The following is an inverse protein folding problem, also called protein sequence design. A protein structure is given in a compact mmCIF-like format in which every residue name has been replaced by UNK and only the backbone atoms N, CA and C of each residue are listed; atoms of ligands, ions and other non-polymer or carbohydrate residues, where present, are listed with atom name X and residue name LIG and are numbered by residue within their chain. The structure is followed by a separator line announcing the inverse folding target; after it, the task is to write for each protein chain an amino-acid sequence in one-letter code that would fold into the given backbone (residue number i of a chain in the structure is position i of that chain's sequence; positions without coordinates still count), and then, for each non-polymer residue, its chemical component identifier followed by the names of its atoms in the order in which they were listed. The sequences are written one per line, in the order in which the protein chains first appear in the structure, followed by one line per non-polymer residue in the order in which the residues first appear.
data_IF_553601470790
#
_entry.id   IF_553601470790
#
_cell.length_a   1.000
_cell.length_b   1.000
_cell.length_c   1.000
_cell.angle_alpha   90.00
_cell.angle_beta   90.00
_cell.angle_gamma   90.00
#
_symmetry.space_group_name_H-M   'P 1'
#
loop_
_entity.id
_entity.type
_entity.pdbx_description
1 polymer ?
#
# COMPACT_ATOMS: atom_id res chain seq x y z
N UNK A 1 -13.75 2.76 -3.94
CA UNK A 1 -13.04 3.46 -5.38
C UNK A 1 -11.58 3.18 -5.57
N UNK A 2 -10.82 2.63 -6.73
CA UNK A 2 -9.64 2.03 -6.95
C UNK A 2 -9.10 3.22 -7.54
N UNK A 3 -7.85 2.95 -6.90
CA UNK A 3 -6.83 4.05 -7.61
C UNK A 3 -7.34 5.15 -8.05
N UNK A 4 -8.11 5.88 -7.49
CA UNK A 4 -8.44 7.10 -7.37
C UNK A 4 -7.70 8.58 -7.85
N UNK A 5 -6.38 8.43 -7.35
CA UNK A 5 -5.31 9.70 -7.52
C UNK A 5 -4.74 9.09 -8.95
N UNK A 6 -5.41 8.66 -9.50
CA UNK A 6 -5.48 8.47 -10.96
C UNK A 6 -6.41 9.41 -12.00
N UNK A 7 -7.77 9.49 -11.32
CA UNK A 7 -8.89 10.10 -12.32
C UNK A 7 -8.62 11.40 -13.35
N UNK A 8 -7.72 11.54 -12.62
CA UNK A 8 -6.55 13.13 -13.48
C UNK A 8 -5.10 13.31 -13.95
N UNK A 9 -5.42 13.36 -15.18
CA UNK A 9 -4.11 13.17 -16.02
C UNK A 9 -3.40 14.48 -16.63
N UNK A 10 -2.21 14.46 -16.65
CA UNK A 10 -1.43 15.84 -17.64
C UNK A 10 -1.97 15.39 -19.24
N UNK A 11 -2.95 15.99 -19.91
CA UNK A 11 -3.53 16.15 -20.78
C UNK A 11 -2.49 16.52 -21.93
N UNK A 12 -1.21 17.20 -21.74
CA UNK A 12 -0.55 16.56 -22.60
C UNK A 12 0.06 15.76 -23.26
N UNK A 13 -0.35 14.69 -22.28
CA UNK A 13 0.26 13.08 -22.51
C UNK A 13 1.92 13.20 -22.72
N UNK A 14 2.71 13.87 -21.93
CA UNK A 14 4.30 13.59 -22.44
C UNK A 14 4.61 12.62 -21.83
N UNK A 15 6.30 12.39 -23.01
CA UNK A 15 6.86 11.22 -23.13
C UNK A 15 7.34 11.14 -21.48
N UNK A 16 7.82 10.10 -21.16
CA UNK A 16 8.70 9.96 -19.97
C UNK A 16 9.71 10.07 -20.79
N UNK A 17 10.95 11.04 -19.97
CA UNK A 17 12.07 10.54 -20.28
C UNK A 17 12.75 9.47 -20.33
N UNK A 18 13.45 9.18 -21.13
CA UNK A 18 13.98 7.86 -21.58
C UNK A 18 15.39 7.76 -20.89
N UNK A 19 15.61 8.45 -19.26
CA UNK A 19 16.31 7.67 -18.43
C UNK A 19 15.76 6.48 -17.31
N UNK A 20 17.15 5.79 -17.11
CA UNK A 20 17.27 4.43 -16.96
C UNK A 20 15.76 3.72 -16.49
N UNK A 21 16.06 2.52 -17.23
CA UNK A 21 14.56 1.88 -17.37
C UNK A 21 13.97 1.50 -16.21
N UNK A 22 13.89 2.03 -15.23
CA UNK A 22 13.44 1.71 -13.88
C UNK A 22 13.20 2.85 -13.25
N UNK A 23 12.85 3.92 -13.03
CA UNK A 23 12.61 5.28 -12.62
C UNK A 23 10.77 5.72 -13.23
N UNK A 24 10.57 4.90 -14.48
CA UNK A 24 9.35 5.34 -15.15
C UNK A 24 8.32 5.74 -14.46
N UNK A 25 8.02 5.16 -13.33
CA UNK A 25 6.32 4.95 -12.20
C UNK A 25 7.07 6.22 -11.13
N UNK A 26 6.90 7.14 -11.97
CA UNK A 26 7.22 8.89 -10.57
C UNK A 26 5.59 9.48 -10.50
N UNK A 27 4.64 8.78 -10.97
CA UNK A 27 2.83 9.51 -10.79
C UNK A 27 2.94 10.63 -11.39
N UNK A 28 3.86 11.18 -11.84
CA UNK A 28 3.90 12.71 -12.09
C UNK A 28 3.08 13.22 -13.04
N UNK A 29 2.77 12.23 -13.76
CA UNK A 29 1.73 13.07 -15.14
C UNK A 29 0.45 12.25 -15.05
N UNK A 30 0.51 10.95 -14.19
CA UNK A 30 -0.77 10.64 -14.44
C UNK A 30 -1.52 10.16 -12.90
N UNK A 31 -0.79 11.20 -11.58
CA UNK A 31 -1.41 10.80 -10.31
C UNK A 31 -1.55 12.12 -9.91
N UNK A 32 -2.74 12.20 -9.31
CA UNK A 32 -2.69 13.46 -8.51
C UNK A 32 -2.47 15.07 -9.49
N UNK A 33 -3.33 14.92 -10.82
CA UNK A 33 -3.50 15.91 -11.67
C UNK A 33 -3.98 16.77 -11.10
N UNK A 34 -4.08 17.86 -11.91
CA UNK A 34 -4.66 19.34 -11.30
C UNK A 34 -6.26 19.75 -11.73
N UNK A 35 -6.75 18.71 -12.21
CA UNK A 35 -8.06 18.78 -12.03
C UNK A 35 -9.08 17.45 -10.70
N UNK A 36 -8.35 16.83 -9.94
CA UNK A 36 -8.31 16.01 -9.42
C UNK A 36 -9.33 15.86 -8.34
N UNK A 37 -9.20 17.12 -7.45
CA UNK A 37 -10.41 17.73 -6.22
C UNK A 37 -11.40 17.93 -7.03
N UNK A 38 -11.10 18.40 -8.50
CA UNK A 38 -12.97 19.22 -8.78
C UNK A 38 -13.85 18.01 -9.33
N UNK A 39 -12.80 17.33 -9.91
CA UNK A 39 -13.66 15.49 -10.26
C UNK A 39 -14.44 14.84 -9.27
N UNK A 40 -13.69 14.75 -8.05
CA UNK A 40 -14.27 14.13 -6.63
C UNK A 40 -15.12 15.02 -6.11
N UNK A 41 -14.80 16.37 -5.96
CA UNK A 41 -16.28 17.39 -5.64
C UNK A 41 -17.27 17.35 -5.99
N UNK A 42 -17.07 17.14 -7.89
CA UNK A 42 -18.68 17.13 -8.75
C UNK A 42 -18.78 15.54 -8.43
N UNK A 43 -18.30 14.65 -8.02
CA UNK A 43 -18.72 13.31 -7.92
C UNK A 43 -19.57 13.33 -6.51
N UNK A 44 -19.19 14.28 -5.68
CA UNK A 44 -19.86 13.81 -4.35
C UNK A 44 -20.77 15.07 -4.62
N UNK A 45 -21.13 16.07 -4.97
CA UNK A 45 -21.98 16.88 -4.77
C UNK A 45 -23.42 16.50 -6.11
N UNK A 46 -23.08 15.59 -7.50
CA UNK A 46 -24.04 15.06 -7.38
C UNK A 46 -24.16 13.46 -7.35
N UNK A 47 -23.82 13.15 -6.57
CA UNK A 47 -23.78 11.77 -6.12
C UNK A 47 -23.88 11.27 -5.05
N UNK A 48 -22.60 11.11 -4.06
CA UNK A 48 -22.79 11.06 -2.92
C UNK A 48 -23.22 11.21 -1.64
N UNK A 49 -23.30 12.89 -1.19
CA UNK A 49 -24.29 13.49 -0.59
C UNK A 49 -26.04 13.32 -0.70
N UNK A 50 -26.27 12.71 -1.75
CA UNK A 50 -27.65 12.34 -2.04
C UNK A 50 -27.67 10.96 -1.40
N UNK A 51 -26.74 10.12 -1.12
CA UNK A 51 -27.12 8.73 -0.69
C UNK A 51 -25.89 8.71 1.01
N UNK A 52 -26.90 7.66 1.94
CA UNK A 52 -26.30 7.55 3.36
C UNK A 52 -25.30 6.31 3.08
N UNK A 53 -24.33 7.26 2.27
CA UNK A 53 -22.62 5.77 2.01
C UNK A 53 -21.50 6.28 2.60
N UNK A 54 -20.38 5.50 2.98
CA UNK A 54 -19.51 5.75 3.60
C UNK A 54 -18.21 5.35 1.54
N UNK A 55 -17.62 6.45 1.81
CA UNK A 55 -16.38 6.66 0.85
C UNK A 55 -15.19 6.23 1.02
N UNK A 56 -14.90 5.63 0.31
CA UNK A 56 -12.77 4.79 0.34
C UNK A 56 -12.35 5.25 -0.81
N UNK A 57 -11.54 5.56 -1.09
CA UNK A 57 -10.48 5.81 -1.99
C UNK A 57 -8.98 5.48 -1.65
N UNK A 58 -8.73 4.49 -2.72
CA UNK A 58 -6.90 3.91 -2.93
C UNK A 58 -6.51 5.07 -3.29
N UNK A 59 -5.54 5.57 -2.52
CA UNK A 59 -4.55 6.97 -3.01
C UNK A 59 -3.00 6.72 -2.43
N UNK A 60 -2.54 5.54 -3.41
CA UNK A 60 -1.00 5.89 -3.37
C UNK A 60 0.10 6.41 -3.67
N UNK A 61 0.60 6.98 -3.36
CA UNK A 61 1.81 8.29 -3.07
C UNK A 61 1.21 9.51 -2.34
N UNK A 62 0.05 9.32 -1.83
CA UNK A 62 -0.66 10.57 -0.50
C UNK A 62 0.51 10.95 0.36
N UNK A 63 0.77 12.20 0.84
CA UNK A 63 0.96 12.09 1.88
C UNK A 63 -0.14 13.03 2.74
N UNK A 64 0.20 13.07 3.70
CA UNK A 64 -0.52 13.37 5.06
C UNK A 64 -1.17 14.87 4.79
N UNK A 65 -0.66 15.87 3.89
CA UNK A 65 -1.29 16.50 2.96
C UNK A 65 -2.01 16.63 2.29
N UNK A 66 -1.72 15.50 1.12
CA UNK A 66 -2.23 15.05 -0.20
C UNK A 66 -4.18 14.61 0.93
N UNK A 67 -4.11 13.80 1.63
CA UNK A 67 -4.93 13.05 2.10
C UNK A 67 -6.20 14.23 2.94
N UNK A 68 -5.82 14.97 3.41
CA UNK A 68 -6.61 16.00 3.92
C UNK A 68 -7.12 16.64 2.78
N UNK A 69 -6.92 16.92 1.60
CA UNK A 69 -7.63 17.48 0.65
C UNK A 69 -8.79 16.43 -0.13
N UNK A 70 -8.22 15.13 0.24
CA UNK A 70 -9.39 14.33 -0.02
C UNK A 70 -10.72 14.20 0.86
N UNK A 71 -10.27 14.42 2.31
CA UNK A 71 -10.86 13.85 3.84
C UNK A 71 -11.54 14.72 4.23
N UNK A 72 -10.78 16.22 4.55
CA UNK A 72 -11.37 17.25 5.23
C UNK A 72 -13.03 17.01 4.84
N UNK A 73 -13.86 17.27 6.04
CA UNK A 73 -14.92 17.49 5.89
C UNK A 73 -15.35 18.52 4.90
N UNK A 74 -14.80 20.10 5.24
CA UNK A 74 -15.14 21.19 4.75
C UNK A 74 -14.69 20.93 3.24
N UNK A 75 -14.24 20.03 2.62
CA UNK A 75 -14.18 19.61 1.49
C UNK A 75 -15.13 19.34 0.79
N UNK A 76 -16.01 18.44 1.22
CA UNK A 76 -16.68 17.60 0.39
C UNK A 76 -16.36 16.40 -0.37
N UNK A 77 -15.36 15.96 -0.36
CA UNK A 77 -14.91 14.81 -1.12
C UNK A 77 -15.21 13.69 -0.96
N UNK A 78 -14.53 12.84 -0.24
CA UNK A 78 -14.57 11.40 0.15
C UNK A 78 -14.60 11.51 1.99
N UNK A 79 -14.98 10.04 2.27
CA UNK A 79 -14.87 10.19 3.81
C UNK A 79 -13.52 9.64 4.53
N UNK A 80 -12.82 8.98 3.71
CA UNK A 80 -11.14 8.57 3.79
C UNK A 80 -11.00 7.89 2.97
N UNK A 81 -9.17 8.17 2.83
CA UNK A 81 -8.72 6.99 1.47
C UNK A 81 -7.46 6.03 2.42
N UNK A 82 -7.16 4.97 1.49
CA UNK A 82 -5.96 4.05 2.20
C UNK A 82 -4.74 4.76 1.53
N UNK A 83 -3.83 4.55 2.60
CA UNK A 83 -2.35 5.34 2.32
C UNK A 83 -1.30 3.86 2.38
N UNK A 84 -0.37 4.55 1.75
CA UNK A 84 0.64 3.64 1.50
C UNK A 84 1.76 3.83 1.74
N UNK A 85 2.41 4.83 2.87
CA UNK A 85 3.58 5.16 3.49
C UNK A 85 4.49 3.98 4.36
N UNK A 86 3.46 3.75 4.97
CA UNK A 86 3.87 2.94 5.60
C UNK A 86 3.96 1.42 5.34
N UNK A 87 2.89 1.11 4.39
CA UNK A 87 3.62 -0.41 2.83
C UNK A 87 4.80 -0.66 2.80
N UNK A 88 5.77 0.76 2.63
CA UNK A 88 6.74 1.02 2.08
C UNK A 88 8.06 1.21 3.32
N UNK A 89 8.66 1.24 4.21
CA UNK A 89 9.23 0.99 5.56
C UNK A 89 10.06 -0.17 5.06
N UNK A 90 9.51 -0.95 4.71
CA UNK A 90 10.81 -2.47 4.45
C UNK A 90 11.08 -2.38 3.19
N UNK A 91 11.46 -0.97 2.66
CA UNK A 91 11.73 -0.85 1.44
C UNK A 91 13.03 -0.27 1.36
N UNK A 92 14.06 -0.86 0.55
CA UNK A 92 15.03 0.02 0.12
C UNK A 92 15.03 0.95 -0.57
N UNK A 93 15.37 2.21 -0.44
CA UNK A 93 15.52 3.60 -1.21
C UNK A 93 16.62 3.31 -2.49
N UNK A 94 15.71 3.45 -3.59
CA UNK A 94 16.44 3.16 -4.76
C UNK A 94 17.39 2.00 -5.24
N UNK A 95 16.85 1.00 -4.69
CA UNK A 95 17.12 -0.48 -4.77
C UNK A 95 16.86 -0.75 -6.30
N UNK A 96 17.64 -1.38 -7.27
CA UNK A 96 17.53 -1.98 -8.40
C UNK A 96 16.14 -3.09 -8.30
N UNK A 97 16.58 -3.63 -7.62
CA UNK A 97 15.47 -4.59 -6.85
C UNK A 97 14.25 -4.67 -6.34
N UNK A 98 13.79 -3.20 -6.41
CA UNK A 98 12.94 -2.88 -5.69
C UNK A 98 11.95 -3.19 -4.73
N UNK A 99 11.16 -4.11 -4.82
CA UNK A 99 10.68 -4.70 -3.33
C UNK A 99 10.79 -5.75 -3.02
N UNK A 100 11.86 -6.89 -4.11
CA UNK A 100 12.39 -7.69 -4.01
C UNK A 100 13.70 -7.85 -3.50
N UNK A 101 14.37 -6.77 -2.95
CA UNK A 101 15.33 -6.67 -1.78
C UNK A 101 14.48 -6.85 -0.05
N UNK A 102 15.45 -7.62 0.57
CA UNK A 102 14.82 -8.14 1.45
C UNK A 102 15.52 -6.92 2.87
N UNK A 103 14.82 -5.69 3.29
CA UNK A 103 15.30 -5.00 4.61
C UNK A 103 14.41 -4.97 5.72
N UNK A 104 15.12 -5.62 6.83
CA UNK A 104 14.27 -5.83 8.29
C UNK A 104 13.91 -4.73 8.21
N UNK A 105 12.18 -4.96 8.91
CA UNK A 105 11.46 -3.72 9.48
C UNK A 105 12.08 -2.86 11.00
N UNK A 106 12.24 -1.58 10.55
CA UNK A 106 12.31 -1.24 11.58
C UNK A 106 11.51 -0.24 12.02
N UNK A 107 10.64 -0.61 13.21
CA UNK A 107 9.54 -0.69 14.13
C UNK A 107 9.64 1.10 14.22
N UNK A 108 10.81 1.55 14.66
CA UNK A 108 10.69 2.94 14.89
C UNK A 108 10.25 3.60 13.83
N UNK A 109 9.87 3.37 11.93
CA UNK A 109 9.91 3.67 10.70
C UNK A 109 8.53 3.63 11.09
N UNK A 110 7.84 2.52 11.47
CA UNK A 110 6.61 2.53 11.59
C UNK A 110 5.75 3.49 12.43
N UNK A 111 6.48 3.59 13.50
CA UNK A 111 5.96 4.46 14.79
C UNK A 111 6.19 5.54 14.00
N UNK A 112 6.78 6.39 13.34
CA UNK A 112 7.27 7.60 12.80
C UNK A 112 6.28 7.58 12.16
N UNK A 113 5.73 7.17 10.85
CA UNK A 113 5.01 7.00 9.80
C UNK A 113 3.33 7.14 10.45
N UNK A 114 3.06 6.27 11.23
CA UNK A 114 2.13 5.93 11.60
C UNK A 114 1.74 7.44 12.40
N UNK A 115 2.85 7.70 13.79
CA UNK A 115 2.42 9.06 14.44
C UNK A 115 2.44 10.27 13.49
N UNK A 116 2.95 10.36 12.46
CA UNK A 116 2.98 11.91 11.38
C UNK A 116 1.50 11.72 11.22
N UNK A 117 1.02 10.24 10.27
CA UNK A 117 -0.14 10.51 9.72
C UNK A 117 -1.45 10.71 10.87
N UNK A 118 -1.31 10.12 12.00
CA UNK A 118 -1.91 10.70 13.58
C UNK A 118 -2.30 11.95 13.81
N UNK A 119 -1.09 12.57 13.86
CA UNK A 119 -0.78 14.27 14.04
C UNK A 119 -1.51 15.00 12.98
N UNK A 120 -0.95 14.90 11.94
CA UNK A 120 -1.28 15.55 10.51
C UNK A 120 -2.56 15.68 10.19
N UNK A 121 -3.41 14.00 10.31
CA UNK A 121 -4.26 14.27 10.03
C UNK A 121 -5.87 14.73 11.41
N UNK A 122 -5.34 15.01 12.72
CA UNK A 122 -6.77 15.09 13.43
C UNK A 122 -7.11 16.29 13.55
N UNK A 123 -7.91 16.34 13.82
CA UNK A 123 -9.48 16.91 13.35
C UNK A 123 -8.92 17.68 11.98
N UNK A 124 -8.66 17.17 10.79
CA UNK A 124 -8.41 17.76 9.74
C UNK A 124 -8.53 16.53 8.61
N UNK A 125 -8.76 15.37 8.92
CA UNK A 125 -9.45 14.02 7.80
C UNK A 125 -9.31 12.75 8.50
N UNK A 126 -9.29 11.97 7.69
CA UNK A 126 -9.78 10.81 7.88
C UNK A 126 -8.99 9.54 7.50
N UNK A 127 -8.05 8.47 8.05
CA UNK A 127 -7.93 7.46 7.22
C UNK A 127 -7.98 6.18 7.30
N UNK A 128 -8.20 5.42 6.73
CA UNK A 128 -8.88 4.01 5.84
C UNK A 128 -7.35 3.14 6.82
N UNK A 129 -7.53 2.71 7.84
CA UNK A 129 -6.49 1.96 8.77
C UNK A 129 -6.22 0.55 7.82
N UNK A 130 -5.02 0.18 7.93
CA UNK A 130 -5.06 -1.42 7.42
C UNK A 130 -3.28 -1.81 7.52
N UNK A 131 -3.16 -2.89 7.77
CA UNK A 131 -1.93 -3.65 7.80
C UNK A 131 -1.81 -4.54 6.98
N UNK A 132 -2.74 -5.34 6.47
CA UNK A 132 -3.00 -6.27 4.96
C UNK A 132 -4.21 -5.87 4.55
N UNK A 133 -4.06 -6.18 3.20
CA UNK A 133 -5.11 -6.37 2.06
C UNK A 133 -4.93 -7.73 0.89
N UNK A 134 -5.61 -7.30 0.01
CA UNK A 134 -5.62 -7.95 -1.11
C UNK A 134 -4.11 -7.78 -2.09
N UNK A 135 -3.28 -7.00 -1.70
CA UNK A 135 -2.38 -6.66 -2.32
C UNK A 135 -1.07 -6.61 -1.60
N UNK A 136 -1.13 -6.64 -0.23
CA UNK A 136 -0.13 -7.08 0.47
C UNK A 136 -0.21 -8.40 1.53
N UNK A 137 1.09 -8.70 1.53
CA UNK A 137 1.04 -9.94 2.26
C UNK A 137 0.94 -10.11 3.54
N UNK A 138 0.69 -11.02 4.19
CA UNK A 138 0.14 -11.41 5.82
C UNK A 138 1.04 -10.75 7.25
N UNK A 139 0.77 -10.03 7.83
CA UNK A 139 1.86 -8.78 8.45
C UNK A 139 2.62 -9.06 9.35
N UNK A 140 2.03 -10.07 9.56
CA UNK A 140 2.66 -11.46 10.87
C UNK A 140 4.03 -11.96 10.34
N UNK A 141 4.16 -12.91 9.07
CA UNK A 141 5.31 -12.76 8.24
C UNK A 141 6.28 -12.14 7.44
N UNK A 142 5.65 -10.68 7.43
CA UNK A 142 6.10 -10.04 6.80
C UNK A 142 6.97 -8.65 7.71
N UNK A 143 6.42 -8.29 8.98
CA UNK A 143 7.00 -7.74 9.72
C UNK A 143 7.51 -7.89 11.24
N UNK A 144 6.60 -9.48 11.53
CA UNK A 144 6.46 -9.95 13.31
C UNK A 144 7.51 -11.39 13.24
N UNK A 145 6.79 -12.18 14.10
CA UNK A 145 7.28 -13.15 14.50
C UNK A 145 6.02 -14.70 13.92
N UNK A 146 5.99 -14.94 13.03
CA UNK A 146 5.34 -16.22 12.55
C UNK A 146 5.28 -17.64 13.25
N UNK A 147 6.14 -17.66 13.80
CA UNK A 147 6.64 -19.14 14.39
C UNK A 147 6.12 -19.03 15.91
N UNK A 148 7.49 -18.73 16.78
CA UNK A 148 7.02 -19.13 18.21
C UNK A 148 5.97 -17.63 18.83
N UNK A 149 6.20 -16.33 18.25
CA UNK A 149 5.23 -15.19 18.75
C UNK A 149 4.44 -15.02 17.80
N UNK A 150 3.62 -16.00 16.65
CA UNK A 150 2.59 -15.03 16.03
C UNK A 150 1.13 -15.04 16.49
N UNK A 151 0.63 -15.10 17.80
CA UNK A 151 -0.02 -14.89 18.67
C UNK A 151 -0.07 -13.52 19.40
N UNK A 152 0.98 -13.63 19.53
CA UNK A 152 1.43 -12.11 20.55
C UNK A 152 1.52 -10.80 19.61
N UNK A 153 2.35 -11.04 18.46
CA UNK A 153 2.37 -10.84 16.72
C UNK A 153 1.13 -10.28 16.78
N UNK A 154 0.00 -11.50 16.13
CA UNK A 154 -1.16 -10.71 15.62
C UNK A 154 -2.10 -10.00 16.94
N UNK A 155 -1.95 -10.17 18.04
CA UNK A 155 -2.41 -9.31 19.05
C UNK A 155 -1.99 -7.80 18.90
N UNK A 156 -0.36 -7.99 18.85
CA UNK A 156 0.08 -6.60 19.16
C UNK A 156 -0.39 -5.62 17.25
N UNK A 157 -0.23 -6.60 16.52
CA UNK A 157 -0.74 -5.43 15.32
C UNK A 157 -2.51 -4.80 15.54
N UNK A 158 -3.28 -5.74 16.14
CA UNK A 158 -4.52 -6.18 15.88
C UNK A 158 -4.85 -4.58 16.84
N UNK A 159 -3.94 -4.29 18.14
CA UNK A 159 -3.96 -3.51 19.44
C UNK A 159 -3.47 -1.96 18.73
N UNK A 160 -2.35 -1.83 17.79
CA UNK A 160 -1.87 -0.89 17.05
C UNK A 160 -3.31 -0.26 16.21
N UNK A 161 -3.76 -1.13 15.25
CA UNK A 161 -4.33 -0.96 14.20
C UNK A 161 -5.72 -0.13 14.98
N UNK A 162 -6.28 -0.93 16.14
CA UNK A 162 -7.91 -0.69 16.19
C UNK A 162 -7.58 0.51 17.42
N UNK A 163 -6.48 0.80 18.15
CA UNK A 163 -5.92 2.19 19.06
C UNK A 163 -5.56 3.65 18.06
N UNK A 164 -5.60 3.45 17.17
CA UNK A 164 -5.45 4.69 16.25
C UNK A 164 -7.02 5.15 16.02
N UNK A 165 -6.51 6.43 15.71
CA UNK A 165 -7.71 7.38 14.78
C UNK A 165 -8.09 6.87 13.65
N UNK A 166 -9.12 6.39 13.04
CA UNK A 166 -9.26 6.34 11.74
C UNK A 166 -10.50 4.66 11.49
N UNK A 167 -10.34 4.39 10.62
CA UNK A 167 -11.23 3.36 10.39
C UNK A 167 -10.09 2.19 10.19
N UNK A 168 -10.60 0.56 11.28
CA UNK A 168 -9.83 0.02 10.94
C UNK A 168 -10.40 -0.95 9.77
N UNK A 169 -9.46 -1.37 8.94
CA UNK A 169 -9.65 -2.19 7.91
C UNK A 169 -9.08 -3.91 8.28
N UNK A 170 -9.98 -4.95 8.58
CA UNK A 170 -9.49 -5.97 9.12
C UNK A 170 -10.00 -6.54 7.90
N UNK A 171 -8.14 -7.58 7.20
CA UNK A 171 -8.52 -8.38 6.28
C UNK A 171 -8.71 -9.59 6.08
N UNK A 172 -9.07 -10.46 5.56
CA UNK A 172 -10.13 -11.54 5.95
C UNK A 172 -8.58 -12.48 6.29
N UNK A 173 -8.78 -13.63 7.45
CA UNK A 173 -7.92 -14.29 7.94
C UNK A 173 -6.62 -13.32 8.47
N UNK A 174 -6.55 -12.53 8.88
CA UNK A 174 -5.88 -11.32 9.69
C UNK A 174 -6.44 -11.35 11.16
N UNK A 175 -7.73 -11.72 11.08
CA UNK A 175 -7.84 -12.30 12.89
C UNK A 175 -7.75 -13.06 13.02
N UNK A 176 -7.51 -14.39 12.57
CA UNK A 176 -6.88 -15.15 12.89
C UNK A 176 -5.64 -15.45 12.94
N UNK A 177 -5.00 -14.34 12.56
CA UNK A 177 -3.37 -14.47 12.48
C UNK A 177 -2.77 -14.96 11.66
N UNK A 178 -3.46 -15.34 9.81
CA UNK A 178 -2.84 -16.16 9.00
C UNK A 178 -1.51 -15.54 8.94
N UNK A 179 -0.69 -16.43 7.83
CA UNK A 179 0.75 -15.84 7.80
C UNK A 179 0.67 -16.55 6.08
N UNK A 180 1.68 -16.17 5.60
CA UNK A 180 2.56 -16.29 4.42
C UNK A 180 2.17 -17.70 4.21
N UNK A 181 2.18 -18.34 3.00
CA UNK A 181 2.72 -19.43 2.50
C UNK A 181 3.75 -19.41 1.43
N UNK A 182 4.39 -20.25 1.60
CA UNK A 182 6.27 -20.59 0.96
C UNK A 182 5.72 -21.60 -0.20
N UNK A 183 5.14 -20.70 -1.69
CA UNK A 183 4.86 -21.75 -2.68
C UNK A 183 6.23 -22.07 -3.61
N UNK A 184 6.87 -23.26 -4.40
CA UNK A 184 7.41 -22.69 -5.72
C UNK A 184 7.38 -21.76 -6.26
N UNK A 185 8.31 -21.07 -7.03
CA UNK A 185 8.23 -20.17 -7.81
C UNK A 185 7.52 -19.90 -8.62
N UNK A 186 7.34 -21.54 -9.47
CA UNK A 186 6.47 -21.60 -10.25
C UNK A 186 4.86 -21.46 -10.44
N UNK A 187 4.48 -21.85 -9.03
CA UNK A 187 3.01 -21.27 -8.78
C UNK A 187 2.36 -20.30 -8.22
N UNK A 188 3.59 -18.79 -8.58
CA UNK A 188 3.02 -17.89 -8.04
C UNK A 188 2.20 -17.18 -9.79
N UNK A 189 1.02 -16.56 -8.73
CA UNK A 189 -0.40 -16.27 -9.81
C UNK A 189 0.34 -15.08 -10.52
N UNK A 190 1.25 -13.74 -9.05
CA UNK A 190 1.16 -12.24 -9.62
C UNK A 190 2.03 -12.28 -10.61
N UNK A 191 1.24 -11.67 -11.73
CA UNK A 191 2.63 -11.19 -12.80
C UNK A 191 3.61 -10.34 -12.30
N UNK A 192 3.50 -9.34 -11.25
CA UNK A 192 4.96 -9.06 -10.88
C UNK A 192 5.94 -9.86 -10.72
N UNK A 193 6.10 -11.01 -9.83
CA UNK A 193 6.53 -12.16 -9.43
C UNK A 193 7.72 -12.49 -10.60
N UNK A 194 6.69 -13.28 -11.97
CA UNK A 194 6.64 -13.50 -13.30
C UNK A 194 7.93 -12.52 -13.65
N UNK A 195 7.12 -11.48 -13.96
CA UNK A 195 7.68 -10.90 -14.65
C UNK A 195 9.39 -9.86 -14.04
N UNK A 196 9.38 -9.66 -12.59
CA UNK A 196 10.43 -9.42 -12.01
C UNK A 196 11.87 -10.73 -11.78
N UNK A 197 11.16 -11.91 -11.78
CA UNK A 197 12.20 -13.07 -12.04
C UNK A 197 12.17 -13.04 -13.42
N UNK A 198 11.93 -12.40 -14.32
CA UNK A 198 12.55 -12.75 -15.80
C UNK A 198 13.75 -11.45 -15.57
N UNK A 199 13.50 -10.32 -15.04
CA UNK A 199 14.23 -9.42 -15.32
C UNK A 199 15.08 -8.99 -14.17
N UNK A 200 15.30 -9.50 -13.12
CA UNK A 200 16.24 -9.73 -11.87
C UNK A 200 17.02 -10.87 -11.71
N UNK A 201 16.42 -11.78 -12.50
CA UNK A 201 17.22 -12.59 -11.65
C UNK A 201 17.84 -13.65 -13.19
N UNK A 202 16.92 -13.88 -14.38
CA UNK A 202 17.69 -14.25 -15.19
C UNK A 202 18.33 -13.36 -16.31
N UNK A 203 17.69 -12.05 -16.74
CA UNK A 203 18.09 -11.22 -17.66
C UNK A 203 19.46 -10.23 -16.65
N UNK A 204 19.01 -9.37 -15.89
CA UNK A 204 20.07 -8.38 -15.55
C UNK A 204 21.12 -8.97 -14.04
N UNK A 205 20.81 -10.41 -13.48
CA UNK A 205 21.20 -10.93 -12.50
C UNK A 205 21.64 -9.99 -11.08
N UNK A 206 20.50 -9.40 -11.12
CA UNK A 206 20.71 -8.10 -9.70
C UNK A 206 20.41 -8.91 -8.74
N UNK A 207 19.87 -10.03 -8.82
CA UNK A 207 19.47 -10.82 -6.82
C UNK A 207 19.53 -12.28 -7.55
N UNK A 208 20.31 -13.13 -6.64
CA UNK A 208 20.34 -14.30 -6.54
C UNK A 208 19.04 -15.17 -7.28
N UNK A 209 18.74 -16.43 -7.25
CA UNK A 209 17.26 -17.21 -7.46
C UNK A 209 16.77 -16.98 -5.63
N UNK A 210 18.19 -17.44 -4.77
CA UNK A 210 17.30 -18.25 -3.52
C UNK A 210 17.06 -16.86 -2.85
N UNK A 211 17.61 -15.52 -3.01
CA UNK A 211 17.34 -14.60 -2.30
C UNK A 211 15.91 -13.61 -2.95
N UNK A 212 16.26 -14.24 -4.20
CA UNK A 212 14.60 -13.72 -4.69
C UNK A 212 13.44 -14.61 -4.34
N UNK A 213 13.46 -15.51 -4.17
CA UNK A 213 12.69 -16.69 -3.75
C UNK A 213 11.84 -16.40 -1.94
N UNK A 214 13.14 -16.07 -1.14
CA UNK A 214 12.93 -15.59 -0.03
C UNK A 214 12.16 -14.11 -0.22
N UNK A 215 12.32 -13.45 -0.88
CA UNK A 215 11.70 -12.24 -1.33
C UNK A 215 10.54 -11.82 -1.45
N UNK A 216 10.06 -13.45 -2.39
CA UNK A 216 8.50 -13.35 -2.63
C UNK A 216 7.76 -14.39 -1.86
N UNK A 217 8.84 -15.33 -1.20
CA UNK A 217 7.88 -16.00 0.27
C UNK A 217 7.18 -14.52 1.09
N UNK A 218 8.17 -13.47 1.53
CA UNK A 218 7.80 -12.26 2.13
C UNK A 218 7.10 -11.03 1.74
N UNK A 219 7.22 -11.08 0.63
CA UNK A 219 6.54 -10.11 0.06
C UNK A 219 5.34 -10.05 -1.10
N UNK A 220 4.80 -11.29 -1.81
CA UNK A 220 4.32 -11.48 -2.91
C UNK A 220 2.62 -10.92 -2.10
N UNK A 221 1.67 -10.63 -3.18
CA UNK A 221 0.25 -10.73 -3.02
C UNK A 221 -0.61 -12.09 -2.93
N UNK A 222 0.25 -13.47 -3.47
CA UNK A 222 -0.26 -14.26 -3.32
C UNK A 222 -0.66 -14.90 -2.55
N UNK A 223 0.66 -14.14 -1.09
CA UNK A 223 0.49 -14.67 0.55
C UNK A 223 -1.14 -14.35 0.56
N UNK A 224 -1.93 -13.30 0.46
CA UNK A 224 -2.97 -13.00 0.69
C UNK A 224 -4.19 -13.61 0.07
N UNK A 225 -3.95 -14.33 -1.15
CA UNK A 225 -5.25 -14.87 -1.68
C UNK A 225 -5.22 -16.15 -1.99
N UNK A 226 -4.80 -17.12 -0.53
CA UNK A 226 -5.22 -18.43 -0.27
C UNK A 226 -6.42 -18.69 0.52
N UNK A 227 -7.54 -19.80 0.44
CA UNK A 227 -7.89 -20.07 1.14
C UNK A 227 -7.59 -19.87 2.93
N UNK A 228 -8.83 -19.63 3.17
CA UNK A 228 -8.64 -19.48 5.12
C UNK A 228 -9.09 -20.88 5.39
#
# INVERSE_FOLDING_TARGET
MDVIASISKDQSFPDYPKTDDRKYYTGKYHSNGPRLHEFIHEMNREVLSKYDCMTVGEAPGSTPEVARLFTDPEREELNMIFTFEHMNIDRIPGSVNRKWELKPVDLRDLKRVMSEWQNKLYNKGWNALYFENHDQPRVISRWGNDTTYREECAKAYATVLHGMQGTPYVYQGEEIGMTNVQFPLEEYEDIEVRNAYQDLVVKNKTISEDDFRKAVWNKSRDNARVPM
#
